data_IF_231666113032
#
_entry.id   IF_231666113032
#
_cell.length_a   1.000
_cell.length_b   1.000
_cell.length_c   1.000
_cell.angle_alpha   90.00
_cell.angle_beta   90.00
_cell.angle_gamma   90.00
#
_symmetry.space_group_name_H-M   'P 1'
#
loop_
_entity.id
_entity.type
_entity.pdbx_description
1 polymer ?
#
# COMPACT_ATOMS: atom_id res chain seq x y z
N UNK A 1 21.24 -8.39 -23.31
CA UNK A 1 20.03 -8.54 -22.83
C UNK A 1 20.09 -9.76 -21.65
N UNK A 2 20.11 -9.40 -20.28
CA UNK A 2 20.21 -9.95 -19.39
C UNK A 2 18.99 -11.48 -19.68
N UNK A 3 19.66 -12.89 -19.60
CA UNK A 3 18.79 -13.53 -19.67
C UNK A 3 18.05 -13.46 -18.20
N UNK A 4 16.37 -13.98 -18.08
CA UNK A 4 15.94 -14.64 -16.94
C UNK A 4 16.27 -15.70 -16.09
N UNK A 5 16.46 -15.68 -14.94
CA UNK A 5 16.38 -16.58 -13.47
C UNK A 5 16.00 -17.91 -14.51
N UNK A 6 16.41 -19.02 -14.65
CA UNK A 6 16.18 -20.30 -14.69
C UNK A 6 15.11 -21.29 -13.74
N UNK A 7 15.19 -20.77 -13.21
CA UNK A 7 14.07 -21.39 -11.34
C UNK A 7 14.20 -20.95 -10.09
N UNK A 8 13.26 -20.92 -9.76
CA UNK A 8 13.32 -19.98 -8.17
C UNK A 8 14.87 -19.44 -7.16
N UNK A 9 15.39 -20.99 -7.50
CA UNK A 9 16.57 -20.49 -6.68
C UNK A 9 17.69 -19.79 -7.19
N UNK A 10 17.85 -19.66 -8.51
CA UNK A 10 18.45 -18.86 -9.66
C UNK A 10 18.04 -17.29 -9.02
N UNK A 11 16.61 -17.05 -9.04
CA UNK A 11 15.86 -15.42 -8.82
C UNK A 11 16.30 -15.24 -7.82
N UNK A 12 15.97 -16.12 -6.51
CA UNK A 12 16.83 -15.85 -5.03
C UNK A 12 18.01 -15.43 -5.28
N UNK A 13 18.96 -15.98 -5.56
CA UNK A 13 20.67 -15.83 -6.07
C UNK A 13 21.07 -14.22 -6.94
N UNK A 14 20.13 -14.44 -7.56
CA UNK A 14 20.20 -12.95 -8.03
C UNK A 14 19.72 -11.67 -7.95
N UNK A 15 18.39 -11.90 -7.09
CA UNK A 15 18.30 -10.35 -6.12
C UNK A 15 19.03 -10.45 -4.82
N UNK A 16 19.88 -11.66 -4.13
CA UNK A 16 20.54 -11.27 -3.30
C UNK A 16 21.76 -10.21 -3.47
N UNK A 17 22.22 -10.91 -4.55
CA UNK A 17 23.31 -10.16 -5.43
C UNK A 17 23.02 -9.22 -6.03
N UNK A 18 22.15 -8.35 -6.79
CA UNK A 18 21.07 -7.47 -6.59
C UNK A 18 21.07 -6.36 -5.56
N UNK A 19 20.75 -7.04 -4.39
CA UNK A 19 20.57 -6.15 -3.14
C UNK A 19 21.74 -5.36 -2.38
N UNK A 20 22.89 -6.31 -2.65
CA UNK A 20 24.37 -6.21 -1.94
C UNK A 20 24.33 -6.76 -0.37
N UNK A 21 23.17 -7.02 0.12
CA UNK A 21 22.98 -7.21 1.37
C UNK A 21 21.59 -8.03 1.95
N UNK A 22 22.03 -8.35 3.14
CA UNK A 22 20.63 -9.73 3.49
C UNK A 22 19.54 -8.91 3.65
N UNK A 23 19.11 -7.58 4.40
CA UNK A 23 18.32 -6.60 4.23
C UNK A 23 17.66 -6.05 3.25
N UNK A 24 18.49 -5.68 2.49
CA UNK A 24 18.11 -5.08 1.01
C UNK A 24 17.28 -6.30 0.42
N UNK A 25 17.96 -7.29 0.46
CA UNK A 25 17.73 -8.16 -0.45
C UNK A 25 16.14 -8.83 0.07
N UNK A 26 15.72 -8.75 1.30
CA UNK A 26 14.13 -9.22 1.66
C UNK A 26 13.32 -7.53 1.41
N UNK A 27 13.90 -6.45 1.06
CA UNK A 27 12.81 -5.40 0.77
C UNK A 27 12.71 -5.70 -0.74
N UNK A 28 13.70 -5.73 -1.66
CA UNK A 28 14.05 -6.20 -2.71
C UNK A 28 12.65 -7.00 -3.20
N UNK A 29 12.88 -8.20 -2.59
CA UNK A 29 12.04 -9.68 -2.50
C UNK A 29 10.78 -8.93 -2.82
N UNK A 30 10.63 -8.37 -1.48
CA UNK A 30 8.97 -7.75 -0.99
C UNK A 30 8.39 -6.67 -2.15
N UNK A 31 9.32 -5.99 -2.31
CA UNK A 31 8.89 -5.41 -3.84
C UNK A 31 8.82 -6.07 -4.76
N UNK A 32 9.38 -6.98 -5.46
CA UNK A 32 9.12 -7.11 -6.35
C UNK A 32 7.45 -8.14 -6.24
N UNK A 33 7.64 -8.78 -5.42
CA UNK A 33 6.45 -9.53 -5.03
C UNK A 33 5.31 -8.80 -5.69
N UNK A 34 5.26 -7.54 -4.73
CA UNK A 34 4.17 -6.34 -4.51
C UNK A 34 3.89 -6.19 -6.41
N UNK A 35 5.30 -5.83 -7.23
CA UNK A 35 4.58 -5.47 -8.50
C UNK A 35 4.39 -6.57 -9.33
N UNK A 36 4.96 -8.02 -8.93
CA UNK A 36 4.24 -9.24 -9.54
C UNK A 36 2.96 -9.24 -9.94
N UNK A 37 2.51 -9.49 -8.21
CA UNK A 37 0.80 -9.12 -7.52
C UNK A 37 -0.06 -8.13 -8.74
N UNK A 38 0.67 -7.05 -8.65
CA UNK A 38 0.40 -5.39 -9.20
C UNK A 38 -0.37 -5.45 -10.52
N UNK A 39 1.01 -6.49 -11.22
CA UNK A 39 0.43 -7.30 -12.81
C UNK A 39 -0.39 -7.73 -13.05
N UNK A 40 -1.14 -8.54 -12.04
CA UNK A 40 -2.36 -9.90 -11.72
C UNK A 40 -3.67 -9.21 -11.32
N UNK A 41 -3.57 -8.05 -10.59
CA UNK A 41 -4.26 -7.42 -10.44
C UNK A 41 -5.64 -7.21 -11.47
N UNK A 42 -7.15 -7.82 -10.89
CA UNK A 42 -8.24 -7.16 -11.88
C UNK A 42 -8.20 -5.70 -12.44
N UNK A 43 -9.02 -5.51 -12.80
CA UNK A 43 -9.52 -4.21 -13.64
C UNK A 43 -10.69 -3.50 -12.42
N UNK A 44 -10.92 -2.52 -11.87
CA UNK A 44 -11.67 -1.77 -11.55
C UNK A 44 -11.10 -2.01 -9.72
N UNK A 45 -10.01 -1.99 -9.58
CA UNK A 45 -9.39 -2.38 -8.64
C UNK A 45 -7.87 -1.29 -7.95
N UNK A 46 -7.53 -0.80 -7.30
CA UNK A 46 -6.69 -0.11 -6.59
C UNK A 46 -5.70 -0.55 -5.41
N UNK A 47 -4.36 -0.56 -5.79
CA UNK A 47 -3.56 -0.65 -4.38
C UNK A 47 -3.53 0.48 -3.48
N UNK A 48 -3.97 0.30 -2.05
CA UNK A 48 -3.68 1.53 -1.02
C UNK A 48 -2.72 1.13 0.12
N UNK A 49 -2.79 1.94 1.02
CA UNK A 49 -2.22 1.78 2.33
C UNK A 49 -0.93 1.88 2.32
N UNK A 50 0.05 1.00 2.90
CA UNK A 50 1.50 1.88 2.88
C UNK A 50 2.47 0.74 1.70
N UNK A 51 1.75 0.08 0.89
CA UNK A 51 2.42 -0.93 -0.33
C UNK A 51 2.06 0.40 -1.76
N UNK A 52 0.73 1.20 -1.06
CA UNK A 52 0.79 2.00 -2.51
C UNK A 52 1.58 3.20 -2.00
N UNK A 53 2.24 3.45 -1.19
CA UNK A 53 3.52 4.02 -0.68
C UNK A 53 4.36 3.46 -1.23
N UNK A 54 4.99 2.41 -0.79
CA UNK A 54 6.01 1.36 -1.49
C UNK A 54 6.21 2.06 -3.09
N UNK A 55 4.94 1.23 -3.97
CA UNK A 55 5.09 1.47 -5.21
C UNK A 55 5.33 2.74 -5.51
N UNK A 56 4.96 3.53 -5.01
CA UNK A 56 4.99 5.24 -5.49
C UNK A 56 6.66 5.58 -5.47
N UNK A 57 7.24 4.94 -4.11
CA UNK A 57 8.35 5.83 -3.62
C UNK A 57 9.51 5.11 -4.12
N UNK A 58 9.48 3.55 -4.27
CA UNK A 58 10.47 2.62 -4.33
C UNK A 58 11.30 2.13 -2.68
N UNK A 59 12.38 1.20 -2.64
CA UNK A 59 13.01 0.71 -1.86
C UNK A 59 13.27 1.93 -1.14
N UNK A 60 13.72 1.91 0.54
CA UNK A 60 14.47 2.73 1.08
C UNK A 60 13.95 3.93 0.87
N UNK A 61 12.71 4.33 0.40
CA UNK A 61 12.09 5.40 0.11
C UNK A 61 10.77 5.82 1.06
N UNK A 62 10.36 4.81 1.55
CA UNK A 62 8.98 4.92 2.43
C UNK A 62 9.17 3.89 4.00
N UNK A 63 8.28 3.11 4.49
CA UNK A 63 8.53 2.52 6.03
C UNK A 63 8.07 1.10 5.26
N UNK A 64 8.40 -0.10 5.94
CA UNK A 64 8.08 -0.86 5.74
C UNK A 64 6.75 -1.25 6.18
N UNK A 65 6.48 -2.00 5.02
CA UNK A 65 4.86 -2.78 5.29
C UNK A 65 4.59 -4.35 4.95
N UNK A 66 3.85 -4.89 5.69
CA UNK A 66 4.05 -6.33 5.43
C UNK A 66 2.42 -6.62 4.94
N UNK A 67 1.52 -5.75 4.76
CA UNK A 67 0.01 -6.10 3.75
C UNK A 67 -0.05 -5.37 2.74
N UNK A 68 -0.57 -6.36 1.83
CA UNK A 68 -0.73 -5.72 0.59
C UNK A 68 -2.09 -5.20 0.67
N UNK A 69 -2.80 -3.69 0.47
CA UNK A 69 -3.85 -3.15 0.75
C UNK A 69 -4.61 -2.94 -0.75
N UNK A 70 -5.80 -3.59 -1.04
CA UNK A 70 -6.33 -3.03 -2.26
C UNK A 70 -7.70 -2.42 -1.78
N UNK A 71 -8.66 -1.90 -3.04
CA UNK A 71 -10.19 -1.53 -2.88
C UNK A 71 -10.65 -1.75 -4.13
N UNK A 72 -11.44 -2.22 -4.23
CA UNK A 72 -11.94 -2.76 -5.27
C UNK A 72 -13.27 -2.38 -5.66
N UNK A 73 -13.91 -1.83 -7.12
CA UNK A 73 -15.05 -1.33 -7.46
C UNK A 73 -16.35 -2.28 -7.61
N UNK A 74 -15.77 -3.80 -7.97
CA UNK A 74 -17.05 -4.53 -8.58
C UNK A 74 -17.13 -5.32 -7.22
N UNK A 75 -17.99 -6.18 -7.12
CA UNK A 75 -18.79 -6.85 -6.14
C UNK A 75 -17.37 -8.29 -5.54
N UNK A 76 -17.06 -8.78 -5.03
CA UNK A 76 -15.91 -9.93 -4.30
C UNK A 76 -16.44 -10.53 -5.21
N UNK A 77 -16.70 -11.37 -5.39
CA UNK A 77 -17.30 -12.72 -6.00
C UNK A 77 -16.77 -12.60 -7.30
N UNK A 78 -17.13 -11.30 -7.85
CA UNK A 78 -16.48 -10.85 -9.85
C UNK A 78 -14.90 -10.70 -9.66
N UNK A 79 -14.48 -9.90 -8.50
CA UNK A 79 -13.26 -9.50 -8.32
C UNK A 79 -12.22 -10.68 -8.16
N UNK A 80 -12.67 -11.85 -7.05
CA UNK A 80 -12.10 -13.01 -6.95
C UNK A 80 -11.79 -13.58 -8.31
N UNK A 81 -12.97 -14.23 -8.79
CA UNK A 81 -12.88 -14.93 -10.15
C UNK A 81 -11.50 -14.07 -11.34
N UNK A 82 -11.98 -12.74 -11.21
CA UNK A 82 -10.92 -12.38 -12.30
C UNK A 82 -9.70 -12.06 -11.81
N UNK A 83 -9.12 -12.06 -10.40
CA UNK A 83 -7.52 -12.54 -9.61
C UNK A 83 -7.12 -13.76 -9.93
N UNK A 84 -8.06 -15.19 -10.11
CA UNK A 84 -7.85 -16.19 -10.00
C UNK A 84 -7.32 -16.27 -11.39
N UNK A 85 -8.36 -15.79 -12.48
CA UNK A 85 -8.10 -15.98 -14.09
C UNK A 85 -6.79 -15.09 -13.86
N UNK A 86 -6.59 -14.27 -13.28
CA UNK A 86 -5.44 -13.53 -13.94
C UNK A 86 -3.78 -13.94 -13.23
N UNK A 87 -4.26 -14.40 -11.83
CA UNK A 87 -3.03 -14.92 -11.41
C UNK A 87 -3.00 -16.27 -12.13
N UNK A 88 -3.48 -17.61 -12.21
CA UNK A 88 -3.25 -18.47 -12.94
C UNK A 88 -2.50 -18.35 -14.40
N UNK A 89 -2.72 -17.13 -15.05
CA UNK A 89 -2.54 -16.77 -16.34
C UNK A 89 -1.60 -16.32 -16.11
N UNK A 90 -0.76 -15.63 -15.07
CA UNK A 90 0.58 -15.33 -14.67
C UNK A 90 1.14 -13.73 -15.49
N UNK A 91 2.45 -14.09 -14.75
CA UNK A 91 3.25 -12.96 -15.11
C UNK A 91 4.69 -12.97 -15.22
N UNK A 92 5.19 -13.19 -16.62
CA UNK A 92 6.82 -13.44 -16.92
C UNK A 92 7.23 -14.23 -16.30
N UNK A 93 6.28 -15.64 -15.88
CA UNK A 93 6.83 -16.73 -15.52
C UNK A 93 6.70 -17.16 -14.11
N UNK A 94 6.24 -16.21 -13.00
CA UNK A 94 4.94 -15.84 -12.10
C UNK A 94 3.70 -16.30 -12.72
N UNK A 95 3.01 -17.12 -11.19
CA UNK A 95 1.86 -17.35 -11.17
C UNK A 95 1.85 -17.27 -9.65
N UNK A 96 0.69 -17.34 -9.12
CA UNK A 96 -0.11 -17.43 -8.36
C UNK A 96 -1.36 -18.27 -7.85
N UNK A 97 -1.51 -18.69 -6.38
CA UNK A 97 -2.74 -19.12 -6.26
C UNK A 97 -3.40 -18.33 -5.19
N UNK A 98 -4.51 -18.11 -5.36
CA UNK A 98 -5.01 -17.01 -4.34
C UNK A 98 -6.38 -17.81 -3.25
N UNK A 99 -5.77 -17.75 -2.44
CA UNK A 99 -6.50 -18.53 -0.79
C UNK A 99 -7.62 -17.76 -0.11
N UNK A 100 -8.82 -17.49 -0.17
CA UNK A 100 -9.69 -17.05 0.46
C UNK A 100 -9.55 -17.25 2.37
N UNK A 101 -9.18 -16.47 2.90
CA UNK A 101 -9.07 -16.22 4.57
C UNK A 101 -10.28 -16.40 5.14
N UNK A 102 -10.59 -16.78 6.56
CA UNK A 102 -11.65 -15.90 6.97
C UNK A 102 -11.41 -14.46 7.32
N UNK A 103 -12.36 -14.14 7.16
CA UNK A 103 -12.54 -12.39 7.75
C UNK A 103 -12.39 -12.18 9.12
N UNK A 104 -11.29 -11.48 9.96
CA UNK A 104 -11.60 -11.23 10.95
C UNK A 104 -13.48 -10.68 11.44
N UNK A 105 -13.67 -10.23 12.92
CA UNK A 105 -15.32 -9.84 13.41
C UNK A 105 -14.87 -8.79 14.67
N UNK A 106 -13.94 -7.71 13.79
CA UNK A 106 -13.83 -6.54 14.53
C UNK A 106 -15.35 -6.07 15.37
N UNK A 107 -14.76 -5.74 16.76
CA UNK A 107 -16.32 -5.17 17.64
C UNK A 107 -16.78 -4.03 17.17
N UNK A 108 -17.99 -4.10 16.74
CA UNK A 108 -18.68 -2.59 15.97
C UNK A 108 -18.34 -2.17 14.55
N UNK A 109 -17.67 -3.01 13.95
CA UNK A 109 -18.02 -2.90 12.30
C UNK A 109 -18.56 -3.62 11.48
N UNK A 110 -19.75 -2.96 10.52
CA UNK A 110 -20.71 -3.82 10.02
C UNK A 110 -19.66 -4.81 9.20
N UNK A 111 -20.23 -6.07 8.78
CA UNK A 111 -19.75 -7.07 8.33
C UNK A 111 -18.41 -6.57 6.88
N UNK A 112 -20.19 -5.57 6.08
CA UNK A 112 -19.70 -5.70 4.62
C UNK A 112 -18.63 -4.73 4.85
N UNK A 113 -18.00 -4.10 5.91
CA UNK A 113 -17.09 -3.24 5.80
C UNK A 113 -15.62 -3.79 6.30
N UNK A 114 -16.06 -5.28 6.80
CA UNK A 114 -14.82 -6.11 6.79
C UNK A 114 -13.88 -6.13 5.39
N UNK A 115 -12.55 -6.11 5.31
CA UNK A 115 -11.61 -6.12 4.55
C UNK A 115 -11.80 -7.71 4.23
N UNK A 116 -11.80 -8.30 3.16
CA UNK A 116 -11.17 -9.63 2.50
C UNK A 116 -10.00 -10.00 2.51
N UNK A 117 -9.40 -10.92 3.84
CA UNK A 117 -7.99 -11.33 3.76
C UNK A 117 -7.70 -12.39 2.99
N UNK A 118 -6.81 -12.30 2.19
CA UNK A 118 -6.24 -13.32 0.89
C UNK A 118 -4.89 -13.11 1.06
N UNK A 119 -4.93 -15.00 1.35
CA UNK A 119 -2.51 -15.45 0.76
C UNK A 119 -2.75 -15.28 -0.43
N UNK A 120 -2.00 -14.69 -1.51
CA UNK A 120 -1.35 -14.98 -2.54
C UNK A 120 0.02 -15.50 -2.40
N UNK A 121 -0.30 -17.34 -2.80
CA UNK A 121 0.71 -17.77 -3.06
C UNK A 121 1.55 -17.82 -4.54
N UNK A 122 2.75 -16.85 -4.06
CA UNK A 122 3.60 -16.69 -5.96
C UNK A 122 4.25 -17.93 -5.75
N UNK A 123 4.71 -18.41 -7.22
CA UNK A 123 5.48 -19.51 -7.71
C UNK A 123 6.04 -19.23 -8.99
N UNK A 124 7.30 -19.05 -9.16
CA UNK A 124 8.08 -19.00 -10.08
C UNK A 124 8.34 -20.15 -11.23
N UNK A 125 8.06 -19.94 -12.23
CA UNK A 125 8.64 -21.34 -13.11
C UNK A 125 8.06 -22.63 -12.57
N UNK A 126 6.60 -23.03 -12.04
CA UNK A 126 6.04 -23.60 -11.21
C UNK A 126 6.70 -24.19 -9.63
N UNK A 127 7.63 -23.41 -9.43
CA UNK A 127 8.48 -23.49 -7.82
C UNK A 127 7.60 -22.39 -7.05
N UNK A 128 6.83 -22.68 -5.87
CA UNK A 128 7.00 -22.10 -4.59
C UNK A 128 8.21 -21.01 -4.37
N UNK A 129 7.67 -19.44 -4.65
CA UNK A 129 8.46 -18.79 -4.12
C UNK A 129 8.62 -17.46 -2.74
N UNK A 130 6.81 -17.02 -2.79
CA UNK A 130 6.79 -16.20 -1.59
C UNK A 130 5.07 -16.71 -1.51
N UNK A 131 4.74 -16.19 -0.16
CA UNK A 131 3.27 -15.85 0.16
C UNK A 131 3.18 -14.27 0.70
N UNK A 132 2.19 -13.57 -0.06
CA UNK A 132 1.92 -12.57 0.50
C UNK A 132 0.61 -12.06 0.63
N UNK A 133 0.22 -11.52 2.21
CA UNK A 133 -1.00 -11.36 2.97
C UNK A 133 -2.12 -10.29 2.05
N UNK A 134 -2.74 -10.35 1.72
CA UNK A 134 -3.63 -9.40 0.18
C UNK A 134 -4.74 -8.80 1.48
N UNK A 135 -5.20 -7.70 1.68
CA UNK A 135 -6.39 -7.42 1.93
C UNK A 135 -7.70 -6.54 1.25
N UNK A 136 -8.53 -7.14 1.07
CA UNK A 136 -9.56 -6.37 -0.44
C UNK A 136 -10.70 -5.38 0.10
N UNK A 137 -10.80 -4.20 0.41
CA UNK A 137 -11.70 -3.39 0.87
C UNK A 137 -12.69 -3.59 -0.39
N UNK A 138 -14.05 -3.07 0.07
CA UNK A 138 -15.14 -2.37 -1.40
C UNK A 138 -15.01 -1.01 -1.43
N UNK A 139 -14.68 -0.59 -2.43
CA UNK A 139 -15.16 0.55 -3.12
C UNK A 139 -15.70 1.71 -2.44
N UNK A 140 -15.10 2.30 -1.24
CA UNK A 140 -15.39 3.19 -0.04
C UNK A 140 -15.18 5.02 -0.43
N UNK A 141 -16.67 5.58 -1.07
CA UNK A 141 -16.66 6.71 -1.48
C UNK A 141 -16.74 7.35 -3.09
N UNK A 142 -16.26 6.14 -4.18
CA UNK A 142 -15.45 5.97 -5.27
C UNK A 142 -13.68 5.89 -5.46
N UNK A 143 -13.76 5.36 -4.11
CA UNK A 143 -11.58 5.20 -3.96
C UNK A 143 -11.21 4.35 -4.85
N UNK A 144 -11.95 3.44 -5.51
CA UNK A 144 -11.32 3.04 -6.59
C UNK A 144 -12.22 2.96 -8.02
N UNK A 145 -12.85 4.21 -7.99
CA UNK A 145 -13.46 4.10 -9.66
C UNK A 145 -12.78 5.13 -10.27
N UNK A 146 -11.57 6.28 -9.48
CA UNK A 146 -10.49 7.12 -10.29
C UNK A 146 -9.43 6.05 -9.76
N UNK A 147 -8.75 5.87 -11.04
CA UNK A 147 -7.15 5.00 -10.95
C UNK A 147 -5.97 5.74 -10.86
N UNK A 148 -4.99 6.26 -10.20
CA UNK A 148 -3.84 6.91 -10.97
C UNK A 148 -2.53 5.96 -11.25
N UNK A 149 -2.93 5.93 -12.69
CA UNK A 149 -1.88 4.92 -13.32
C UNK A 149 -0.74 5.71 -12.98
N UNK A 150 0.51 5.50 -12.31
CA UNK A 150 2.09 6.14 -12.38
C UNK A 150 2.83 5.24 -12.42
N UNK A 151 3.54 5.20 -13.73
CA UNK A 151 4.86 4.53 -13.49
C UNK A 151 5.69 4.71 -12.51
N UNK A 152 6.32 3.27 -12.39
CA UNK A 152 7.09 2.72 -11.21
C UNK A 152 8.62 3.62 -11.06
N UNK A 153 9.01 3.69 -9.82
CA UNK A 153 10.15 4.25 -9.44
C UNK A 153 11.06 3.57 -10.07
N UNK A 154 12.76 4.24 -10.83
CA UNK A 154 13.83 3.85 -11.47
C UNK A 154 14.47 2.25 -10.83
N UNK A 155 14.27 3.15 -9.75
CA UNK A 155 14.65 1.89 -8.69
C UNK A 155 14.70 0.23 -8.88
N UNK A 156 12.84 0.32 -8.80
CA UNK A 156 12.25 -0.71 -9.24
C UNK A 156 12.51 -1.25 -10.73
N UNK A 157 12.37 -0.36 -11.31
CA UNK A 157 12.32 -0.78 -13.08
C UNK A 157 13.80 -1.19 -13.05
N UNK A 158 14.62 -1.28 -12.61
CA UNK A 158 16.56 -1.52 -12.70
C UNK A 158 16.28 -2.48 -12.01
N UNK A 159 15.38 -2.87 -10.81
CA UNK A 159 15.80 -4.11 -10.50
C UNK A 159 14.71 -5.46 -11.32
N UNK A 160 14.37 -5.00 -11.96
CA UNK A 160 13.28 -5.96 -13.03
C UNK A 160 14.30 -6.21 -14.35
N UNK A 161 15.20 -5.33 -14.58
CA UNK A 161 16.16 -5.36 -16.34
C UNK A 161 16.95 -5.53 -15.51
N UNK A 162 17.64 -5.90 -14.92
CA UNK A 162 19.09 -6.12 -13.76
C UNK A 162 18.64 -7.93 -13.94
N UNK A 163 17.83 -8.01 -13.43
CA UNK A 163 16.87 -9.87 -13.33
C UNK A 163 16.75 -10.36 -15.10
N UNK A 164 17.20 -9.28 -16.12
CA UNK A 164 16.09 -10.19 -17.32
C UNK A 164 14.70 -9.89 -17.29
N UNK A 165 14.14 -9.78 -16.49
CA UNK A 165 12.34 -8.77 -16.59
C UNK A 165 12.69 -8.08 -17.82
N UNK A 166 10.92 -7.86 -18.32
CA UNK A 166 10.69 -6.80 -19.30
C UNK A 166 10.68 -5.59 -17.49
N UNK A 167 10.09 -4.72 -18.68
CA UNK A 167 9.80 -3.21 -17.35
C UNK A 167 7.93 -3.22 -17.18
N UNK A 168 8.11 -3.82 -15.68
CA UNK A 168 6.28 -3.57 -15.37
C UNK A 168 5.97 -2.87 -15.94
N UNK A 169 4.08 -2.46 -16.13
CA UNK A 169 3.31 -1.60 -16.38
C UNK A 169 3.38 -0.88 -15.26
N UNK A 170 2.69 0.43 -15.66
CA UNK A 170 1.98 1.05 -14.21
C UNK A 170 0.96 0.66 -13.37
N UNK A 171 1.21 0.68 -12.14
CA UNK A 171 -0.10 -0.17 -11.67
C UNK A 171 -1.03 1.10 -10.81
N UNK A 172 -2.37 0.64 -10.79
CA UNK A 172 -3.24 1.02 -10.56
C UNK A 172 -3.50 1.45 -8.84
N UNK A 173 -3.09 2.89 -8.53
CA UNK A 173 -2.93 3.39 -7.75
C UNK A 173 -4.13 4.34 -6.91
N UNK A 174 -4.57 4.18 -5.92
CA UNK A 174 -5.73 4.93 -5.08
C UNK A 174 -5.09 6.38 -4.96
N UNK A 175 -6.18 7.12 -5.72
CA UNK A 175 -5.82 8.64 -5.78
C UNK A 175 -5.17 9.15 -4.41
N UNK A 176 -4.20 10.25 -4.22
CA UNK A 176 -3.73 10.76 -3.08
C UNK A 176 -4.70 11.76 -2.00
N UNK A 177 -5.81 12.07 -2.36
CA UNK A 177 -6.74 12.36 -1.69
C UNK A 177 -7.62 11.50 -1.14
N UNK A 178 -7.68 10.25 -1.26
CA UNK A 178 -8.68 9.54 -0.32
C UNK A 178 -7.13 8.85 0.28
N UNK A 179 -5.65 8.60 -0.39
CA UNK A 179 -5.18 7.92 0.38
C UNK A 179 -4.89 8.88 1.62
N UNK A 180 -4.64 10.33 1.36
CA UNK A 180 -4.67 11.21 2.43
C UNK A 180 -5.79 11.24 3.69
N UNK A 181 -7.18 11.41 3.21
CA UNK A 181 -8.71 11.39 3.51
C UNK A 181 -8.70 10.05 4.60
N UNK A 182 -8.10 8.48 4.03
CA UNK A 182 -8.02 7.58 5.20
C UNK A 182 -6.87 7.63 5.68
N UNK A 183 -5.85 8.12 5.69
CA UNK A 183 -4.90 8.20 6.66
C UNK A 183 -5.47 9.14 7.59
N UNK A 184 -5.25 10.39 7.25
CA UNK A 184 -5.61 11.33 8.13
C UNK A 184 -6.86 11.00 9.59
N UNK A 185 -8.10 9.92 8.63
CA UNK A 185 -9.62 9.16 9.58
C UNK A 185 -9.06 8.82 10.37
N UNK A 186 -7.83 7.63 10.33
CA UNK A 186 -7.16 6.76 10.69
C UNK A 186 -6.44 7.13 12.33
N UNK A 187 -5.45 7.86 11.71
CA UNK A 187 -4.40 8.82 12.83
C UNK A 187 -5.47 9.37 13.90
N UNK A 188 -6.69 9.98 13.60
CA UNK A 188 -7.50 11.06 14.55
C UNK A 188 -8.57 9.80 15.14
N UNK A 189 -8.15 8.61 15.19
CA UNK A 189 -9.60 7.44 15.22
C UNK A 189 -9.06 6.99 17.08
N UNK A 190 -9.80 7.71 18.17
CA UNK A 190 -9.32 7.32 19.23
C UNK A 190 -8.67 5.68 19.72
N UNK A 191 -7.68 6.11 20.20
CA UNK A 191 -6.81 4.77 21.07
C UNK A 191 -6.56 4.00 19.92
N UNK A 192 -6.30 4.43 18.84
CA UNK A 192 -5.42 3.45 17.89
C UNK A 192 -3.89 3.85 18.02
N UNK A 193 -3.33 2.91 17.33
CA UNK A 193 -1.39 2.70 17.28
C UNK A 193 -1.04 3.19 15.77
N UNK A 194 -1.47 4.14 15.29
CA UNK A 194 -1.12 4.62 13.71
C UNK A 194 -0.26 5.58 13.30
N UNK A 195 0.86 5.66 14.05
CA UNK A 195 1.57 7.10 14.27
C UNK A 195 2.49 6.74 13.38
N UNK A 196 2.45 5.46 12.46
CA UNK A 196 2.89 5.03 11.09
C UNK A 196 2.35 5.95 9.50
N UNK A 197 1.01 6.72 9.97
CA UNK A 197 0.49 7.19 8.99
C UNK A 197 0.59 8.29 8.81
N UNK A 198 1.32 8.92 10.32
CA UNK A 198 1.98 10.61 10.52
C UNK A 198 3.01 10.20 9.20
N UNK A 199 4.28 9.35 9.34
CA UNK A 199 5.13 9.16 8.22
C UNK A 199 4.40 9.29 6.48
N UNK A 200 3.76 8.24 6.46
CA UNK A 200 3.39 8.31 5.24
C UNK A 200 2.69 9.65 4.76
N UNK A 201 1.99 10.63 5.85
CA UNK A 201 1.12 11.67 5.18
C UNK A 201 2.45 12.64 4.83
N UNK A 202 3.83 12.76 6.07
CA UNK A 202 4.49 13.98 5.61
C UNK A 202 5.27 13.62 4.47
N UNK A 203 5.50 12.11 3.90
CA UNK A 203 6.03 11.82 2.50
C UNK A 203 5.52 12.31 1.31
N UNK A 204 4.16 11.82 1.68
CA UNK A 204 3.11 12.22 0.55
C UNK A 204 3.37 13.74 0.63
N UNK A 205 2.79 15.30 1.29
CA UNK A 205 2.95 16.35 1.21
C UNK A 205 3.95 16.32 1.21
N UNK A 206 4.88 16.04 1.18
CA UNK A 206 6.94 16.69 1.16
C UNK A 206 7.12 16.47 -0.68
N UNK A 207 6.67 14.83 -0.95
CA UNK A 207 6.63 14.64 -2.36
C UNK A 207 5.93 14.63 -3.67
N UNK A 208 4.70 15.25 -3.53
CA UNK A 208 3.84 14.95 -4.65
C UNK A 208 3.46 16.62 -4.03
N UNK A 209 2.88 16.82 -5.51
CA UNK A 209 1.67 18.13 -5.64
C UNK A 209 0.53 17.79 -5.21
N UNK A 210 -0.56 18.33 -4.17
CA UNK A 210 -1.47 17.72 -3.64
C UNK A 210 -2.50 19.14 -3.96
N UNK A 211 -3.82 18.42 -4.53
CA UNK A 211 -4.75 19.38 -5.20
C UNK A 211 -5.58 19.30 -2.99
N UNK A 212 -5.48 20.58 -2.70
CA UNK A 212 -5.92 20.82 -1.37
C UNK A 212 -7.38 20.70 -1.35
N UNK A 213 -8.11 21.40 -2.14
CA UNK A 213 -9.36 21.44 -2.20
C UNK A 213 -10.19 19.88 -2.58
N UNK A 214 -9.70 19.11 -3.25
CA UNK A 214 -10.20 18.37 -3.64
C UNK A 214 -10.13 16.79 -2.42
N UNK A 215 -8.66 17.36 -1.53
CA UNK A 215 -8.44 16.28 -0.71
C UNK A 215 -9.57 17.00 0.41
N UNK A 216 -9.54 18.52 0.97
CA UNK A 216 -10.62 18.77 1.36
C UNK A 216 -11.95 18.01 1.97
N UNK A 217 -12.53 18.09 0.26
CA UNK A 217 -13.72 17.60 -0.26
C UNK A 217 -13.72 16.11 0.21
N UNK A 218 -12.98 15.38 -0.06
CA UNK A 218 -12.51 13.46 0.09
C UNK A 218 -13.04 13.53 1.83
N UNK A 219 -11.78 14.05 2.46
CA UNK A 219 -11.86 14.49 4.02
C UNK A 219 -13.13 14.48 4.51
N UNK A 220 -14.19 15.78 3.89
CA UNK A 220 -15.42 15.75 4.83
C UNK A 220 -16.41 14.90 4.37
N UNK A 221 -16.18 13.76 3.48
CA UNK A 221 -17.33 13.14 2.88
C UNK A 221 -17.18 11.59 3.36
N UNK A 222 -15.63 12.01 3.50
CA UNK A 222 -15.02 10.38 4.35
C UNK A 222 -15.67 10.17 6.26
N UNK A 223 -15.18 11.29 6.51
CA UNK A 223 -15.57 11.61 8.09
C UNK A 223 -16.81 11.19 8.16
N UNK A 224 -17.73 11.88 7.08
CA UNK A 224 -19.10 12.05 7.60
C UNK A 224 -19.58 11.11 6.92
N UNK A 225 -19.01 10.01 6.39
CA UNK A 225 -19.15 8.51 5.56
C UNK A 225 -19.11 7.47 7.29
N UNK A 226 -17.66 7.73 7.59
CA UNK A 226 -17.28 6.80 8.62
C UNK A 226 -18.20 7.40 10.23
N UNK A 227 -18.55 7.95 10.45
CA UNK A 227 -19.17 8.93 11.76
C UNK A 227 -18.67 8.29 13.05
N UNK A 228 -17.41 8.03 12.85
CA UNK A 228 -17.11 7.77 14.13
C UNK A 228 -16.24 9.19 14.82
N UNK A 229 -15.56 9.92 14.12
CA UNK A 229 -15.02 11.30 14.31
C UNK A 229 -15.63 12.64 13.54
N UNK A 230 -15.54 13.65 13.97
CA UNK A 230 -16.28 14.76 13.52
C UNK A 230 -15.35 15.25 12.45
N UNK A 231 -15.44 16.29 11.46
CA UNK A 231 -14.54 16.72 10.47
C UNK A 231 -15.10 18.50 11.01
N UNK A 232 -13.59 18.70 11.46
CA UNK A 232 -12.23 18.83 11.44
C UNK A 232 -11.68 18.11 12.50
N UNK A 233 -10.89 16.52 12.55
CA UNK A 233 -10.80 16.47 13.84
C UNK A 233 -9.44 16.97 14.34
N UNK A 234 -8.95 16.61 15.69
CA UNK A 234 -7.63 16.65 16.22
C UNK A 234 -7.10 15.10 16.51
N UNK A 235 -5.96 15.33 16.44
CA UNK A 235 -5.04 13.84 16.66
C UNK A 235 -4.56 14.16 17.88
N UNK A 236 -4.90 12.77 18.75
CA UNK A 236 -4.55 12.68 20.41
C UNK A 236 -3.36 11.57 20.26
N UNK A 237 -1.97 12.23 20.83
CA UNK A 237 -1.27 11.04 20.62
C UNK A 237 -1.64 9.89 21.50
N UNK A 238 -1.30 8.39 20.73
CA UNK A 238 -1.48 7.23 21.77
C UNK A 238 -0.11 7.21 22.78
N UNK A 239 -0.17 6.39 24.01
CA UNK A 239 1.16 6.11 24.86
C UNK A 239 2.01 5.17 24.04
N UNK A 240 1.66 4.57 22.75
CA UNK A 240 2.93 3.54 22.46
C UNK A 240 3.53 4.28 21.47
N UNK A 241 2.86 5.75 20.72
CA UNK A 241 2.99 6.60 19.50
C UNK A 241 4.75 6.90 19.52
N UNK A 242 5.39 7.39 20.62
CA UNK A 242 6.87 7.71 20.49
C UNK A 242 7.88 5.87 20.20
N UNK A 243 7.60 5.34 20.60
CA UNK A 243 8.39 3.96 19.97
C UNK A 243 7.72 3.51 18.42
N UNK A 244 6.69 3.69 18.20
CA UNK A 244 5.99 3.14 17.00
C UNK A 244 6.65 4.24 16.00
N UNK A 245 6.86 5.54 16.53
CA UNK A 245 6.79 6.42 15.29
C UNK A 245 8.45 5.93 15.13
N UNK A 246 9.19 6.42 16.45
CA UNK A 246 10.71 6.03 15.94
C UNK A 246 11.03 4.83 15.64
N UNK A 247 10.24 3.87 15.63
CA UNK A 247 10.64 2.51 14.96
C UNK A 247 10.48 2.48 13.45
N UNK A 248 9.26 3.30 12.76
CA UNK A 248 8.88 2.96 12.08
C UNK A 248 9.99 4.06 10.80
N UNK A 249 10.25 4.91 11.19
CA UNK A 249 10.54 6.40 10.95
C UNK A 249 12.14 5.85 10.22
N UNK A 250 13.29 5.42 11.24
CA UNK A 250 14.40 5.20 10.90
C UNK A 250 14.98 6.23 10.14
N UNK A 251 15.37 6.14 8.75
CA UNK A 251 16.25 7.13 8.08
C UNK A 251 15.34 7.75 7.29
N UNK A 252 13.92 7.80 7.37
CA UNK A 252 13.03 8.31 6.35
C UNK A 252 13.32 9.98 6.81
N UNK A 253 12.90 10.62 5.81
CA UNK A 253 13.25 12.11 5.88
C UNK A 253 11.73 13.11 6.19
N UNK A 254 11.39 12.58 7.15
CA UNK A 254 10.57 12.91 8.25
C UNK A 254 10.75 13.93 9.41
N UNK A 255 10.29 14.40 9.87
CA UNK A 255 10.10 14.52 11.57
C UNK A 255 10.38 14.20 12.80
N UNK A 256 11.77 14.19 13.40
CA UNK A 256 12.40 13.46 14.35
C UNK A 256 11.61 12.63 15.16
N UNK A 257 10.13 13.02 15.89
CA UNK A 257 9.67 12.84 16.78
C UNK A 257 8.31 13.46 16.44
N UNK A 258 7.51 12.21 17.71
CA UNK A 258 5.86 11.55 16.94
C UNK A 258 5.27 13.18 17.66
N UNK A 259 5.51 13.83 18.71
CA UNK A 259 5.07 15.20 18.84
C UNK A 259 5.06 16.05 18.09
N UNK A 260 6.21 16.67 17.29
CA UNK A 260 6.09 17.11 16.47
C UNK A 260 5.64 16.76 14.72
N UNK A 261 5.32 15.36 14.45
CA UNK A 261 4.85 14.85 13.90
C UNK A 261 3.56 15.20 13.89
N UNK A 262 2.35 15.03 15.10
CA UNK A 262 0.90 15.43 15.56
C UNK A 262 1.03 16.75 15.30
N UNK A 263 1.66 18.00 15.83
CA UNK A 263 1.55 19.28 15.97
C UNK A 263 1.96 19.24 14.22
N UNK A 264 2.51 18.94 13.48
CA UNK A 264 2.57 19.50 11.86
C UNK A 264 0.88 18.66 11.52
N UNK A 265 0.46 17.66 11.97
CA UNK A 265 -0.34 17.05 11.18
C UNK A 265 -1.79 17.80 11.81
N UNK A 266 -1.96 18.57 12.76
CA UNK A 266 -2.97 19.19 13.26
C UNK A 266 -3.16 20.44 12.83
N UNK A 267 -1.44 21.26 12.37
CA UNK A 267 -1.51 22.11 11.33
C UNK A 267 -2.05 21.85 10.13
N UNK A 268 -2.01 20.96 9.31
CA UNK A 268 -2.36 19.95 8.23
C UNK A 268 -4.20 20.40 8.16
N UNK A 269 -5.02 19.37 9.50
CA UNK A 269 -6.13 19.52 9.17
C UNK A 269 -6.42 20.86 9.11
N UNK A 270 -6.20 21.77 9.94
CA UNK A 270 -6.89 22.92 10.33
C UNK A 270 -6.45 23.55 8.99
N UNK A 271 -5.40 23.50 7.57
CA UNK A 271 -5.23 24.07 6.45
C UNK A 271 -6.52 23.69 5.29
N UNK A 272 -6.61 22.48 5.83
CA UNK A 272 -7.56 21.51 4.51
C UNK A 272 -8.87 21.94 4.97
N UNK A 273 -9.59 22.14 6.12
CA UNK A 273 -10.34 23.02 6.56
C UNK A 273 -10.64 24.36 5.98
N UNK A 274 -9.62 24.43 5.88
CA UNK A 274 -10.02 26.55 5.51
C UNK A 274 -9.99 26.50 4.18
N UNK A 275 -9.95 25.71 3.25
CA UNK A 275 -10.31 25.38 1.69
C UNK A 275 -11.39 24.66 1.21
#
# INVERSE_FOLDING_TARGET
MVAQPKNEHALELALNSFAGSNIRAVEYRDMMAGVIIGQMLPDGCVVKGGTSMRLRLGPGNSRVTMDFDTSRRDDLDIYLKQFRERATSGWCGFTAEVLIRKPGSPKGIPFEYVMQPLDIKLAYKNQPWCTVRLEVSHNELGDADEVERRELPQSVTDLFEALGFPRPNAIPLMPLPFQIAQKLHGVTSPGNDRARDLIDLQLIMSLFVIDMEATADVCRRLFKYRRRQPWPPQISKGTSWDALYTEQRGSLPVLPTADEAVAWANALIARLDNV
#
